data_IF_580828178559
#
_entry.id   IF_580828178559
#
_cell.length_a   1.000
_cell.length_b   1.000
_cell.length_c   1.000
_cell.angle_alpha   90.00
_cell.angle_beta   90.00
_cell.angle_gamma   90.00
#
_symmetry.space_group_name_H-M   'P 1'
#
loop_
_entity.id
_entity.type
_entity.pdbx_description
1 polymer ?
#
# COMPACT_ATOMS: atom_id res chain seq x y z
N UNK A 1 3.48 -7.69 23.56
CA UNK A 1 3.36 -6.51 25.04
C UNK A 1 2.77 -7.33 26.47
N UNK A 2 3.38 -8.17 27.33
CA UNK A 2 3.54 -8.38 28.52
C UNK A 2 2.67 -7.15 29.51
N UNK A 3 1.35 -7.26 29.55
CA UNK A 3 0.87 -6.95 30.47
C UNK A 3 1.37 -6.94 31.68
N UNK A 4 2.10 -5.57 32.41
CA UNK A 4 2.44 -5.72 33.76
C UNK A 4 0.98 -5.56 34.67
N UNK A 5 0.92 -6.50 35.66
CA UNK A 5 0.02 -7.04 36.73
C UNK A 5 -0.31 -5.75 37.48
N UNK A 6 0.94 -5.14 37.80
CA UNK A 6 0.65 -4.18 38.88
C UNK A 6 0.44 -2.36 38.40
N UNK A 7 0.30 -2.44 37.35
CA UNK A 7 -0.37 -0.87 36.86
C UNK A 7 -1.72 -1.11 37.03
N UNK A 8 -2.60 0.17 37.95
CA UNK A 8 -3.77 0.85 38.28
C UNK A 8 -4.29 0.36 36.84
N UNK A 9 -5.87 -0.05 36.73
CA UNK A 9 -6.59 -0.17 35.18
C UNK A 9 -6.62 1.51 35.09
N UNK A 10 -6.69 1.43 33.78
CA UNK A 10 -6.89 3.26 33.52
C UNK A 10 -7.56 3.38 31.98
N UNK A 11 -8.29 4.04 31.63
CA UNK A 11 -9.26 4.15 30.66
C UNK A 11 -8.30 5.18 29.23
N UNK A 12 -6.78 5.59 30.02
CA UNK A 12 -5.92 6.05 28.87
C UNK A 12 -5.64 5.72 27.63
N UNK A 13 -5.11 4.43 27.38
CA UNK A 13 -5.27 3.33 26.33
C UNK A 13 -6.84 3.43 25.33
N UNK A 14 -7.53 3.54 25.92
CA UNK A 14 -9.11 3.38 25.40
C UNK A 14 -9.39 4.63 24.66
N UNK A 15 -9.04 6.14 25.43
CA UNK A 15 -8.98 7.51 24.85
C UNK A 15 -8.08 7.62 23.87
N UNK A 16 -6.81 6.96 23.66
CA UNK A 16 -6.05 7.04 22.06
C UNK A 16 -6.74 6.09 21.33
N UNK A 17 -7.07 4.96 21.23
CA UNK A 17 -8.17 4.04 20.51
C UNK A 17 -9.21 5.12 19.81
N UNK A 18 -9.87 5.65 21.16
CA UNK A 18 -11.48 6.71 20.71
C UNK A 18 -11.29 7.70 19.74
N UNK A 19 -9.46 8.54 20.36
CA UNK A 19 -9.36 9.98 19.85
C UNK A 19 -8.19 9.44 18.06
N UNK A 20 -8.10 8.21 18.13
CA UNK A 20 -6.92 7.96 16.79
C UNK A 20 -7.73 8.89 15.28
N UNK A 21 -8.75 9.41 14.91
CA UNK A 21 -9.64 9.86 13.93
C UNK A 21 -9.00 11.02 13.72
N UNK A 22 -8.59 11.65 15.26
CA UNK A 22 -8.04 13.06 15.17
C UNK A 22 -6.88 13.09 14.64
N UNK A 23 -5.85 12.44 14.65
CA UNK A 23 -4.75 11.98 14.29
C UNK A 23 -5.01 12.19 12.79
N UNK A 24 -5.46 11.29 12.21
CA UNK A 24 -5.75 10.78 11.00
C UNK A 24 -6.10 12.47 10.38
N UNK A 25 -7.46 12.44 10.46
CA UNK A 25 -8.09 13.99 10.10
C UNK A 25 -7.45 15.10 10.10
N UNK A 26 -6.52 15.31 11.34
CA UNK A 26 -5.50 16.76 11.31
C UNK A 26 -4.34 16.47 9.96
N UNK A 27 -3.51 15.55 10.29
CA UNK A 27 -2.80 14.86 8.66
C UNK A 27 -3.67 15.30 7.22
N UNK A 28 -5.01 14.92 7.28
CA UNK A 28 -5.77 14.84 6.13
C UNK A 28 -6.03 16.34 5.94
N UNK A 29 -6.63 17.08 7.17
CA UNK A 29 -6.98 18.64 6.62
C UNK A 29 -5.19 19.50 6.31
N UNK A 30 -4.31 19.22 6.58
CA UNK A 30 -3.48 19.53 6.76
C UNK A 30 -2.59 19.68 5.30
N UNK A 31 -2.91 18.02 4.49
CA UNK A 31 -2.55 18.16 3.33
C UNK A 31 -3.58 18.25 2.18
N UNK A 32 -4.84 18.49 2.85
CA UNK A 32 -5.86 19.16 1.50
C UNK A 32 -5.57 20.80 1.56
N UNK A 33 -5.19 21.38 2.53
CA UNK A 33 -4.68 22.73 2.66
C UNK A 33 -3.53 23.07 2.42
N UNK A 34 -2.84 22.25 1.56
CA UNK A 34 -1.50 22.33 0.94
C UNK A 34 -0.48 22.62 2.06
N UNK A 35 -0.52 22.27 3.34
CA UNK A 35 0.29 23.06 4.36
C UNK A 35 2.06 22.74 4.00
N UNK A 36 1.90 21.65 3.75
CA UNK A 36 3.47 21.03 3.38
C UNK A 36 3.84 21.61 2.23
N UNK A 37 3.42 21.59 1.46
CA UNK A 37 3.86 22.34 -0.36
C UNK A 37 4.05 23.54 0.28
N UNK A 38 3.38 24.17 1.01
CA UNK A 38 3.68 26.03 1.25
C UNK A 38 4.91 26.22 2.21
N UNK A 39 5.34 25.70 3.07
CA UNK A 39 5.91 25.69 3.59
C UNK A 39 7.68 24.91 3.12
N UNK A 40 7.73 24.38 2.06
CA UNK A 40 8.78 23.33 1.73
C UNK A 40 9.56 24.67 0.94
N UNK A 41 10.64 24.86 1.46
CA UNK A 41 11.95 25.57 0.62
C UNK A 41 11.88 26.83 1.42
N UNK A 42 11.11 27.19 2.51
CA UNK A 42 10.59 28.54 3.28
C UNK A 42 11.48 28.63 4.43
N UNK A 43 11.52 29.71 5.28
CA UNK A 43 11.97 29.99 6.30
C UNK A 43 10.70 29.53 7.31
N UNK A 44 9.85 29.11 6.67
CA UNK A 44 8.65 28.73 7.91
C UNK A 44 7.47 29.55 8.01
N UNK A 45 6.41 29.62 8.99
CA UNK A 45 5.32 30.37 9.19
C UNK A 45 5.12 30.58 10.55
N UNK A 46 4.67 32.01 10.81
CA UNK A 46 3.87 31.45 12.00
C UNK A 46 2.28 31.79 11.60
N UNK A 47 1.34 32.18 12.72
CA UNK A 47 0.21 31.39 13.03
C UNK A 47 -0.26 32.34 12.26
N UNK A 48 -0.26 33.99 12.40
CA UNK A 48 -1.10 34.93 11.65
C UNK A 48 -0.62 34.76 10.22
N UNK A 49 0.96 34.52 9.78
CA UNK A 49 1.11 34.44 8.67
C UNK A 49 0.88 33.05 7.40
N UNK A 50 0.27 32.05 8.08
CA UNK A 50 -0.70 30.94 7.52
C UNK A 50 -2.10 31.09 7.52
N UNK A 51 -2.23 32.08 9.01
CA UNK A 51 -3.99 32.36 8.73
C UNK A 51 -3.88 33.57 7.56
N UNK A 52 -2.94 34.58 7.37
CA UNK A 52 -3.30 35.00 6.05
C UNK A 52 -3.07 34.44 4.54
N UNK A 53 -2.03 33.30 4.58
CA UNK A 53 -2.11 32.64 3.21
C UNK A 53 -3.16 31.35 2.84
N UNK A 54 -3.81 31.51 3.83
CA UNK A 54 -5.10 30.42 3.72
C UNK A 54 -6.82 31.57 3.68
N UNK A 55 -6.25 32.87 4.39
CA UNK A 55 -7.68 33.29 4.11
C UNK A 55 -8.66 33.11 5.42
N UNK A 56 -8.33 32.38 6.39
CA UNK A 56 -8.60 31.79 7.96
C UNK A 56 -8.75 32.83 8.81
N UNK A 57 -9.18 32.67 10.37
CA UNK A 57 -8.97 33.33 11.15
C UNK A 57 -7.39 32.56 11.51
N UNK A 58 -7.29 33.60 13.01
CA UNK A 58 -5.82 33.00 13.38
C UNK A 58 -5.74 31.80 14.24
N UNK A 59 -6.72 31.74 15.00
CA UNK A 59 -7.20 30.95 15.83
C UNK A 59 -6.97 29.24 15.45
N UNK A 60 -7.83 28.61 14.32
CA UNK A 60 -7.89 27.66 13.74
C UNK A 60 -6.39 27.10 13.07
N UNK A 61 -5.22 28.26 12.66
CA UNK A 61 -4.51 28.40 12.06
C UNK A 61 -3.32 27.72 13.04
N UNK A 62 -3.55 28.24 14.11
CA UNK A 62 -2.57 28.20 15.78
C UNK A 62 -2.90 26.55 15.67
N UNK A 63 -4.19 26.49 16.13
CA UNK A 63 -4.66 24.84 16.21
C UNK A 63 -3.67 23.72 15.00
N UNK A 64 -3.91 24.32 13.91
CA UNK A 64 -3.55 23.26 13.12
C UNK A 64 -1.85 23.35 13.07
N UNK A 65 -0.86 24.24 13.54
CA UNK A 65 0.25 23.99 13.70
C UNK A 65 0.88 23.38 14.73
N UNK A 66 -0.22 23.11 15.85
CA UNK A 66 0.21 23.31 17.20
C UNK A 66 0.12 21.25 16.84
N UNK A 67 -1.39 21.11 16.25
CA UNK A 67 -1.50 19.98 15.78
C UNK A 67 -0.59 18.67 15.28
N UNK A 68 -0.30 19.77 14.35
CA UNK A 68 0.61 18.67 13.14
C UNK A 68 2.28 18.69 13.97
N UNK A 69 2.87 19.86 14.71
CA UNK A 69 3.82 20.07 15.54
C UNK A 69 3.92 18.83 16.38
N UNK A 70 2.74 18.42 16.86
CA UNK A 70 2.75 17.80 18.33
C UNK A 70 2.57 15.85 17.79
N UNK A 71 2.29 15.92 16.33
CA UNK A 71 2.24 14.86 15.86
C UNK A 71 3.78 14.31 14.67
N UNK A 72 4.33 15.49 15.47
CA UNK A 72 5.98 15.42 14.15
C UNK A 72 5.83 15.82 13.17
N UNK A 73 5.07 16.27 12.45
CA UNK A 73 5.21 16.36 10.91
C UNK A 73 5.54 17.88 10.73
N UNK A 74 5.61 18.86 11.66
CA UNK A 74 6.39 19.90 11.72
C UNK A 74 7.22 20.29 12.86
N UNK A 75 7.96 20.92 13.03
CA UNK A 75 8.77 21.56 13.72
C UNK A 75 8.85 23.13 14.14
N UNK A 76 8.61 23.46 15.67
CA UNK A 76 8.46 25.00 15.83
C UNK A 76 10.02 25.48 16.20
N UNK A 77 10.55 26.41 15.74
CA UNK A 77 11.53 27.34 16.10
C UNK A 77 11.22 28.18 16.07
N UNK A 78 11.25 29.26 17.23
CA UNK A 78 10.69 30.56 18.16
C UNK A 78 9.06 30.53 17.75
N UNK A 79 8.76 31.47 16.77
CA UNK A 79 7.98 31.20 16.72
C UNK A 79 7.48 31.16 14.97
N UNK A 80 8.19 30.32 14.74
CA UNK A 80 7.71 29.79 12.99
C UNK A 80 8.00 28.19 13.15
N UNK A 81 7.08 27.63 12.15
CA UNK A 81 6.48 26.86 11.98
C UNK A 81 7.30 26.17 10.42
N UNK A 82 8.10 25.21 10.51
CA UNK A 82 8.52 24.31 9.51
C UNK A 82 8.19 22.59 8.73
N UNK A 83 8.66 22.61 8.20
CA UNK A 83 8.64 20.78 8.16
C UNK A 83 9.35 19.75 8.36
N UNK A 84 8.86 18.96 9.31
CA UNK A 84 9.87 18.22 9.67
C UNK A 84 10.39 17.31 8.41
N UNK A 85 11.49 16.51 8.74
CA UNK A 85 12.27 15.80 8.09
C UNK A 85 11.19 14.77 7.09
N UNK A 86 10.32 14.42 7.65
CA UNK A 86 9.17 13.18 6.87
C UNK A 86 8.32 13.84 6.69
N UNK A 87 8.01 15.03 7.02
CA UNK A 87 6.78 15.68 6.06
C UNK A 87 7.56 16.77 4.77
N UNK A 88 8.93 16.86 5.24
CA UNK A 88 9.35 17.59 3.67
C UNK A 88 9.42 16.38 2.79
N UNK A 89 9.70 15.42 3.01
CA UNK A 89 10.01 14.39 2.29
C UNK A 89 9.07 13.90 1.68
N UNK A 90 7.81 13.36 2.21
CA UNK A 90 6.58 12.51 1.85
C UNK A 90 5.47 13.65 1.76
N UNK A 91 5.46 14.26 1.89
CA UNK A 91 3.99 15.38 1.91
C UNK A 91 4.50 16.62 0.96
N UNK A 92 5.42 16.98 0.82
CA UNK A 92 5.39 17.99 -0.39
C UNK A 92 5.14 17.55 -1.58
N UNK A 93 4.20 18.39 -2.49
CA UNK A 93 3.98 17.83 -4.02
C UNK A 93 5.10 18.26 -4.36
N UNK A 94 5.25 17.08 -6.07
CA UNK A 94 6.24 17.07 -6.78
C UNK A 94 7.46 16.17 -6.59
N UNK A 95 7.52 15.97 -4.99
CA UNK A 95 8.88 14.81 -4.55
C UNK A 95 8.54 13.45 -5.02
N UNK A 96 9.84 12.77 -5.19
CA UNK A 96 9.67 11.24 -5.92
C UNK A 96 8.80 10.51 -5.21
N UNK A 97 9.24 10.54 -3.71
CA UNK A 97 8.45 9.97 -2.93
C UNK A 97 6.94 10.29 -2.30
N UNK A 98 6.42 11.17 -2.74
CA UNK A 98 5.12 12.15 -2.53
C UNK A 98 4.28 10.89 -2.18
N UNK A 99 3.87 10.97 -0.60
CA UNK A 99 2.81 10.01 0.04
C UNK A 99 1.40 10.59 0.21
N UNK A 100 1.06 12.16 -0.29
CA UNK A 100 -0.06 12.55 0.02
C UNK A 100 -1.30 12.59 -0.71
N UNK A 101 -1.10 11.42 -1.94
CA UNK A 101 -2.01 10.81 -2.53
C UNK A 101 -2.40 9.58 -1.72
N UNK A 102 -1.46 8.85 -1.04
CA UNK A 102 -2.21 7.54 0.07
C UNK A 102 -3.06 8.58 0.68
N UNK A 103 -2.68 9.53 1.56
CA UNK A 103 -3.60 10.21 2.13
C UNK A 103 -5.21 10.90 1.96
N UNK A 104 -4.36 11.64 0.96
CA UNK A 104 -5.75 12.04 -0.26
C UNK A 104 -7.14 11.11 -0.53
N UNK A 105 -6.72 9.49 -0.73
CA UNK A 105 -7.14 8.16 -0.86
C UNK A 105 -8.08 7.82 0.17
N UNK A 106 -7.31 7.91 1.40
CA UNK A 106 -7.74 7.32 3.03
C UNK A 106 -8.58 8.46 3.26
N UNK A 107 -8.42 9.80 3.26
CA UNK A 107 -9.97 10.60 3.25
C UNK A 107 -10.97 10.40 2.89
N UNK A 108 -11.21 10.70 1.02
CA UNK A 108 -12.15 10.67 0.37
C UNK A 108 -12.91 9.50 0.03
N UNK A 109 -12.09 8.37 0.37
CA UNK A 109 -12.82 7.09 -0.19
C UNK A 109 -12.99 5.74 0.87
N UNK A 110 -11.84 6.21 1.72
CA UNK A 110 -11.81 4.96 3.19
C UNK A 110 -12.86 5.47 3.91
N UNK A 111 -12.30 6.38 4.73
CA UNK A 111 -12.71 7.09 5.81
C UNK A 111 -13.99 6.89 5.95
N UNK A 112 -15.35 7.66 4.49
CA UNK A 112 -16.21 7.47 4.68
C UNK A 112 -17.53 5.82 4.89
N UNK A 113 -16.04 4.94 3.82
CA UNK A 113 -16.72 3.33 3.94
C UNK A 113 -16.60 2.96 5.61
N UNK A 114 -15.15 3.31 6.18
CA UNK A 114 -14.61 3.04 7.65
C UNK A 114 -16.09 3.43 8.52
N UNK A 115 -16.57 4.65 8.68
CA UNK A 115 -17.98 5.22 9.08
C UNK A 115 -18.94 4.22 9.35
N UNK A 116 -18.97 3.19 8.00
CA UNK A 116 -20.00 2.14 7.92
C UNK A 116 -19.54 1.00 8.65
N UNK A 117 -18.03 0.35 8.92
CA UNK A 117 -17.50 -0.83 9.42
C UNK A 117 -18.01 -1.86 9.90
N UNK A 118 -19.34 -1.42 10.73
CA UNK A 118 -20.30 -1.99 11.62
C UNK A 118 -21.26 -2.48 10.97
N UNK A 119 -21.78 -2.57 9.79
CA UNK A 119 -22.60 -2.62 8.62
C UNK A 119 -21.90 -3.85 8.07
N UNK A 120 -20.29 -3.57 7.49
CA UNK A 120 -19.79 -4.15 6.69
C UNK A 120 -19.34 -5.95 7.11
N UNK A 121 -19.38 -5.56 8.76
CA UNK A 121 -19.14 -7.20 9.61
C UNK A 121 -20.75 -7.67 9.61
N UNK A 122 -21.60 -6.73 9.66
CA UNK A 122 -22.97 -7.43 9.82
C UNK A 122 -23.69 -8.43 8.63
N UNK A 123 -23.04 -7.77 7.45
CA UNK A 123 -23.54 -8.28 5.92
C UNK A 123 -22.46 -8.98 5.72
N UNK A 124 -21.07 -9.01 6.07
CA UNK A 124 -20.20 -9.21 4.73
C UNK A 124 -19.92 -8.82 3.67
N UNK A 125 -20.32 -7.71 2.99
CA UNK A 125 -20.54 -6.89 1.88
C UNK A 125 -19.50 -5.34 2.36
N UNK A 126 -18.81 -5.01 1.86
CA UNK A 126 -18.01 -3.82 1.42
C UNK A 126 -18.65 -2.55 1.38
N UNK A 127 -18.32 -1.43 1.65
CA UNK A 127 -19.16 -0.13 2.00
C UNK A 127 -18.10 0.94 1.04
N UNK A 128 -17.20 1.06 0.25
CA UNK A 128 -16.74 1.79 -0.20
C UNK A 128 -17.39 1.89 -1.97
N UNK A 129 -18.20 0.85 -2.47
CA UNK A 129 -18.53 0.78 -3.43
C UNK A 129 -19.71 -0.19 -3.16
N UNK A 130 -20.88 -0.36 -4.39
CA UNK A 130 -22.32 -0.83 -4.35
C UNK A 130 -21.93 -2.29 -5.23
N UNK A 131 -21.52 -3.61 -4.76
CA UNK A 131 -21.65 -4.64 -5.15
C UNK A 131 -22.71 -5.31 -5.68
N UNK A 132 -24.13 -4.43 -6.11
CA UNK A 132 -25.07 -4.61 -6.40
C UNK A 132 -24.66 -3.95 -8.11
N UNK A 133 -24.44 -2.57 -7.87
CA UNK A 133 -24.01 -2.16 -9.41
C UNK A 133 -22.81 -2.49 -10.12
N UNK A 134 -21.48 -2.47 -8.93
CA UNK A 134 -20.10 -3.39 -9.79
C UNK A 134 -20.02 -4.77 -9.71
N UNK A 135 -18.84 -5.23 -10.28
CA UNK A 135 -18.54 -6.59 -9.88
C UNK A 135 -17.14 -6.59 -9.23
N UNK A 136 -16.45 -5.19 -9.06
CA UNK A 136 -15.59 -5.17 -8.08
C UNK A 136 -15.16 -3.62 -7.72
N UNK A 137 -14.27 -3.43 -6.70
CA UNK A 137 -13.74 -1.83 -6.50
C UNK A 137 -13.05 -1.68 -8.08
N UNK A 138 -12.37 -2.21 -8.55
CA UNK A 138 -11.81 -1.55 -9.81
C UNK A 138 -12.54 -1.65 -10.97
N UNK A 139 -13.76 -1.71 -10.90
CA UNK A 139 -14.07 -1.52 -12.22
C UNK A 139 -15.09 -0.33 -12.60
N UNK A 140 -14.63 0.57 -11.16
CA UNK A 140 -14.95 2.46 -11.74
C UNK A 140 -14.75 2.89 -12.93
N UNK A 141 -15.74 3.79 -13.55
CA UNK A 141 -15.16 3.75 -14.85
C UNK A 141 -15.33 5.83 -14.51
N UNK A 142 -15.22 6.30 -12.70
CA UNK A 142 -15.29 7.46 -12.85
C UNK A 142 -13.19 7.28 -12.62
N UNK A 143 -12.54 8.53 -13.69
CA UNK A 143 -11.05 8.54 -14.10
C UNK A 143 -9.86 8.86 -13.18
N UNK A 144 -11.04 10.14 -12.33
CA UNK A 144 -10.41 10.88 -11.58
C UNK A 144 -10.31 10.14 -10.32
N UNK A 145 -11.24 9.19 -9.89
CA UNK A 145 -11.08 8.02 -8.83
C UNK A 145 -9.98 6.86 -8.68
N UNK A 146 -9.75 6.50 -10.08
CA UNK A 146 -9.05 5.85 -10.80
C UNK A 146 -7.31 6.44 -10.40
N UNK A 147 -7.12 7.67 -10.66
CA UNK A 147 -5.98 8.20 -11.17
C UNK A 147 -5.50 9.01 -9.37
N UNK A 148 -6.74 9.00 -8.94
CA UNK A 148 -5.74 9.24 -7.23
C UNK A 148 -5.74 7.69 -6.79
N UNK A 149 -6.39 6.67 -6.62
CA UNK A 149 -6.57 5.65 -6.25
C UNK A 149 -4.65 4.79 -6.97
N UNK A 150 -4.62 5.19 -7.87
CA UNK A 150 -3.27 4.45 -8.19
C UNK A 150 -2.02 5.31 -7.87
N UNK A 151 -2.60 6.81 -8.10
CA UNK A 151 -1.24 7.58 -7.50
C UNK A 151 -0.77 7.62 -5.58
N UNK A 152 -1.75 6.85 -5.33
CA UNK A 152 -1.86 6.27 -4.20
C UNK A 152 -1.57 4.89 -3.67
N UNK A 153 -1.20 4.26 -4.25
CA UNK A 153 -1.17 2.93 -4.78
C UNK A 153 0.51 3.35 -5.04
N UNK A 154 1.13 3.95 -6.21
CA UNK A 154 2.25 3.82 -6.48
C UNK A 154 3.13 4.25 -5.44
N UNK A 155 2.52 5.68 -4.70
CA UNK A 155 3.42 6.08 -3.58
C UNK A 155 3.15 5.14 -2.47
N UNK A 156 2.65 4.15 -1.90
CA UNK A 156 2.56 3.17 -0.90
C UNK A 156 3.73 1.95 -1.61
N UNK A 157 3.60 1.48 -2.76
CA UNK A 157 4.06 0.53 -3.36
C UNK A 157 5.92 0.55 -3.67
N UNK A 158 6.15 2.04 -3.81
CA UNK A 158 7.74 2.55 -3.75
C UNK A 158 8.15 2.54 -3.02
N UNK A 159 8.11 2.40 -1.58
CA UNK A 159 8.90 2.59 -0.23
C UNK A 159 8.93 0.69 0.33
N UNK A 160 7.48 0.18 -0.30
CA UNK A 160 7.53 -1.66 0.02
C UNK A 160 8.66 -2.27 -0.96
N UNK A 161 8.49 -1.86 -2.27
CA UNK A 161 9.44 -2.39 -3.20
C UNK A 161 10.30 -2.43 -2.94
N UNK A 162 11.29 -1.39 -2.29
CA UNK A 162 12.50 -0.88 -2.10
C UNK A 162 12.70 -1.97 -0.76
N UNK A 163 12.23 -1.97 -0.26
CA UNK A 163 12.62 -2.62 1.34
C UNK A 163 11.85 -4.40 0.75
N UNK A 164 11.29 -4.85 0.00
CA UNK A 164 11.83 -5.76 -0.56
C UNK A 164 13.14 -6.68 -1.27
N UNK A 165 13.37 -5.27 -1.99
CA UNK A 165 14.58 -5.92 -2.52
C UNK A 165 15.59 -6.00 -2.04
N UNK A 166 15.54 -5.16 -0.62
CA UNK A 166 16.41 -5.33 0.39
C UNK A 166 16.89 -6.44 0.75
N UNK A 167 15.27 -7.21 1.06
CA UNK A 167 15.62 -8.43 1.97
C UNK A 167 15.50 -9.64 1.23
N UNK A 168 15.19 -9.97 0.40
CA UNK A 168 15.46 -10.50 -0.76
C UNK A 168 16.49 -10.47 -1.64
N UNK A 169 17.13 -11.27 -2.30
CA UNK A 169 17.75 -11.80 -3.52
C UNK A 169 17.64 -12.05 -5.05
N UNK A 170 17.52 -11.47 -5.36
CA UNK A 170 16.74 -11.13 -7.13
C UNK A 170 18.11 -11.46 -8.35
N UNK A 171 18.98 -11.49 -7.62
CA UNK A 171 20.51 -11.26 -8.57
C UNK A 171 20.65 -12.54 -9.34
N UNK A 172 20.22 -13.82 -9.31
CA UNK A 172 19.91 -14.69 -9.86
C UNK A 172 18.76 -15.21 -10.63
N UNK A 173 17.89 -14.37 -11.12
CA UNK A 173 16.49 -14.08 -11.55
C UNK A 173 16.34 -13.04 -12.15
N UNK A 174 16.96 -13.16 -13.30
CA UNK A 174 16.58 -11.79 -14.26
C UNK A 174 15.81 -11.28 -15.08
N UNK A 175 14.13 -12.43 -14.91
CA UNK A 175 13.05 -12.35 -15.49
C UNK A 175 12.19 -12.05 -14.37
N UNK A 176 11.19 -11.30 -14.15
CA UNK A 176 10.14 -11.07 -13.30
C UNK A 176 9.35 -11.14 -14.15
N UNK A 177 8.15 -11.67 -13.58
CA UNK A 177 6.60 -11.54 -13.78
C UNK A 177 5.77 -10.85 -12.67
N UNK A 178 5.40 -9.32 -12.55
CA UNK A 178 4.70 -8.75 -11.88
C UNK A 178 3.00 -9.19 -12.21
N UNK A 179 2.40 -9.47 -11.47
CA UNK A 179 0.54 -10.25 -11.92
C UNK A 179 0.26 -9.62 -10.76
N UNK A 180 -0.78 -8.47 -11.60
CA UNK A 180 -1.56 -7.55 -11.15
C UNK A 180 -0.55 -5.98 -10.75
N UNK A 181 1.08 -6.07 -11.15
CA UNK A 181 1.51 -5.39 -10.59
C UNK A 181 1.16 -3.43 -10.93
N UNK A 182 -0.23 -3.52 -11.18
CA UNK A 182 -0.27 -1.79 -11.02
C UNK A 182 0.16 -0.69 -11.74
N UNK A 183 0.50 -0.24 -11.01
CA UNK A 183 1.43 1.20 -11.60
C UNK A 183 2.64 0.77 -11.95
N UNK A 184 3.20 -0.37 -11.49
CA UNK A 184 4.82 -0.75 -11.86
C UNK A 184 6.08 -0.12 -10.73
N UNK A 185 5.23 0.40 -9.61
CA UNK A 185 5.91 0.62 -8.35
C UNK A 185 6.93 -0.36 -8.48
N UNK A 186 6.21 -2.07 -8.04
CA UNK A 186 7.88 -2.62 -7.70
C UNK A 186 8.23 -2.90 -8.90
N UNK A 187 8.39 -3.12 -10.35
CA UNK A 187 9.24 -3.64 -11.24
C UNK A 187 10.24 -2.13 -11.30
N UNK A 188 9.77 -0.67 -11.30
CA UNK A 188 11.03 0.23 -11.56
C UNK A 188 11.70 0.37 -10.17
N UNK A 189 11.23 0.19 -8.79
CA UNK A 189 12.12 0.41 -7.88
C UNK A 189 13.21 -1.41 -7.80
N UNK A 190 12.84 -2.49 -8.23
CA UNK A 190 13.37 -3.68 -8.36
C UNK A 190 14.68 -3.32 -9.59
N UNK A 191 14.01 -2.72 -10.57
CA UNK A 191 15.04 -2.57 -11.86
C UNK A 191 16.20 -1.82 -11.09
N UNK A 192 15.77 -0.66 -10.17
CA UNK A 192 16.73 0.35 -10.02
C UNK A 192 17.95 -0.76 -9.34
N UNK A 193 17.35 -1.56 -8.43
CA UNK A 193 18.25 -2.05 -7.02
C UNK A 193 18.89 -3.02 -8.13
N UNK A 194 18.48 -4.13 -8.85
CA UNK A 194 18.97 -4.92 -9.74
C UNK A 194 19.20 -4.54 -11.16
N UNK A 195 20.65 -3.93 -11.57
CA UNK A 195 20.53 -3.96 -12.94
C UNK A 195 20.09 -4.92 -14.39
N UNK A 196 20.70 -6.06 -13.63
CA UNK A 196 20.47 -7.07 -14.68
C UNK A 196 18.73 -7.45 -14.80
N UNK A 197 17.88 -7.06 -13.62
CA UNK A 197 16.59 -7.50 -13.69
C UNK A 197 16.14 -7.25 -14.44
N UNK A 198 15.38 -7.53 -15.83
CA UNK A 198 14.18 -6.98 -16.53
C UNK A 198 12.85 -7.41 -15.72
N UNK A 199 11.80 -7.08 -15.76
CA UNK A 199 10.14 -6.68 -15.75
C UNK A 199 9.08 -6.69 -16.65
N UNK A 200 7.78 -7.30 -16.42
CA UNK A 200 6.83 -7.62 -17.51
C UNK A 200 5.92 -7.09 -16.11
N UNK A 201 5.29 -6.04 -16.15
CA UNK A 201 3.53 -5.85 -15.69
C UNK A 201 2.93 -6.54 -16.20
N UNK A 202 1.86 -7.23 -15.47
CA UNK A 202 0.56 -8.06 -16.25
C UNK A 202 -0.08 -7.51 -15.86
N UNK A 203 -1.32 -6.68 -16.26
CA UNK A 203 -2.18 -5.90 -15.37
C UNK A 203 -3.65 -5.73 -16.19
N UNK A 204 -4.51 -5.40 -16.05
CA UNK A 204 -5.71 -4.87 -16.36
C UNK A 204 -5.77 -4.10 -17.51
N UNK A 205 -6.20 -3.82 -18.76
CA UNK A 205 -5.95 -2.80 -20.22
C UNK A 205 -5.69 -1.24 -19.39
N UNK A 206 -6.34 -0.89 -18.63
CA UNK A 206 -6.65 0.42 -18.74
C UNK A 206 -5.75 1.14 -16.78
N UNK A 207 -5.29 -0.43 -16.61
CA UNK A 207 -4.06 -0.10 -15.09
C UNK A 207 -2.69 -0.17 -16.08
N UNK A 208 -2.59 -1.15 -17.12
CA UNK A 208 -1.58 -1.28 -18.08
C UNK A 208 -0.64 0.14 -18.59
N UNK A 209 -1.73 0.91 -18.84
CA UNK A 209 -1.40 1.66 -19.83
C UNK A 209 -0.65 2.93 -18.23
N UNK A 210 -1.07 2.97 -17.36
CA UNK A 210 -0.91 3.79 -16.59
C UNK A 210 0.35 3.25 -15.94
N UNK A 211 0.95 1.93 -16.14
CA UNK A 211 2.04 1.73 -15.52
C UNK A 211 2.96 1.55 -17.07
N UNK A 212 2.68 1.85 -17.97
CA UNK A 212 3.47 1.90 -18.77
C UNK A 212 4.41 3.79 -18.94
N UNK A 213 3.39 4.38 -18.57
CA UNK A 213 3.08 5.92 -18.40
C UNK A 213 4.19 5.97 -17.39
N UNK A 214 4.05 4.98 -16.31
CA UNK A 214 5.12 5.58 -14.97
C UNK A 214 6.28 5.14 -15.61
N UNK A 215 6.25 3.72 -16.12
CA UNK A 215 7.98 3.15 -16.50
C UNK A 215 8.67 3.99 -17.65
N UNK A 216 7.81 4.62 -18.19
CA UNK A 216 8.54 5.71 -19.29
C UNK A 216 8.98 7.01 -18.69
N UNK A 217 8.20 7.72 -17.50
CA UNK A 217 8.43 8.82 -16.65
C UNK A 217 9.92 8.40 -15.93
N UNK A 218 10.21 7.08 -15.61
CA UNK A 218 11.42 6.40 -15.03
C UNK A 218 12.28 6.11 -15.99
N UNK A 219 12.48 6.38 -16.92
CA UNK A 219 13.35 6.08 -18.03
C UNK A 219 13.68 4.56 -18.27
N UNK A 220 12.59 3.69 -17.93
CA UNK A 220 12.85 2.38 -17.99
C UNK A 220 12.38 1.35 -19.20
N UNK A 221 12.57 1.96 -20.17
CA UNK A 221 11.36 1.20 -20.99
C UNK A 221 11.75 0.35 -21.74
N UNK A 222 13.41 0.32 -21.46
CA UNK A 222 14.24 -1.20 -22.29
C UNK A 222 14.39 -1.76 -21.29
N UNK A 223 13.17 -1.89 -19.81
CA UNK A 223 13.65 -3.27 -18.94
C UNK A 223 12.36 -3.27 -18.37
N UNK A 224 11.53 -2.73 -18.42
CA UNK A 224 10.15 -3.50 -17.69
C UNK A 224 9.11 -3.00 -19.09
N UNK A 225 8.51 -4.25 -18.99
CA UNK A 225 7.49 -3.88 -20.42
C UNK A 225 6.06 -4.36 -19.33
N UNK A 226 4.96 -3.71 -20.30
CA UNK A 226 3.55 -3.98 -19.62
C UNK A 226 2.92 -5.03 -20.49
N UNK A 227 2.11 -5.68 -19.94
CA UNK A 227 1.09 -6.89 -20.87
C UNK A 227 -0.23 -6.83 -19.82
N UNK A 228 -1.00 -6.25 -21.10
CA UNK A 228 -2.89 -6.53 -20.62
C UNK A 228 -3.38 -7.69 -20.59
N UNK A 229 -4.17 -7.87 -19.56
CA UNK A 229 -5.03 -8.79 -19.37
C UNK A 229 -5.13 -8.96 -18.29
N UNK A 230 -5.78 -10.58 -17.74
CA UNK A 230 -7.36 -10.23 -16.76
C UNK A 230 -6.32 -11.75 -16.09
N UNK A 231 -6.47 -11.97 -14.77
CA UNK A 231 -5.89 -12.95 -14.41
C UNK A 231 -6.54 -14.12 -13.73
N UNK A 232 -7.84 -13.66 -13.89
CA UNK A 232 -9.38 -14.32 -13.72
C UNK A 232 -9.41 -14.81 -15.25
N UNK A 233 -9.93 -14.14 -16.33
CA UNK A 233 -10.59 -14.39 -17.16
C UNK A 233 -9.44 -14.96 -18.44
N UNK A 234 -8.54 -15.03 -18.05
CA UNK A 234 -7.36 -15.29 -19.32
C UNK A 234 -7.29 -17.07 -18.73
N UNK A 235 -6.91 -17.74 -19.88
CA UNK A 235 -6.62 -19.10 -19.32
C UNK A 235 -5.16 -19.57 -18.72
N UNK A 236 -4.14 -18.64 -19.15
CA UNK A 236 -2.80 -18.90 -18.68
C UNK A 236 -2.24 -17.43 -18.20
N UNK A 237 -1.04 -17.32 -17.61
CA UNK A 237 -0.26 -16.08 -17.29
C UNK A 237 0.94 -16.04 -18.14
N UNK A 238 1.30 -14.96 -18.72
CA UNK A 238 2.22 -15.16 -19.55
C UNK A 238 3.69 -16.52 -19.11
N UNK A 239 4.28 -17.03 -19.82
CA UNK A 239 5.06 -17.92 -19.38
C UNK A 239 6.74 -17.26 -19.44
N UNK A 240 7.73 -17.92 -18.80
CA UNK A 240 9.62 -17.23 -19.68
C UNK A 240 9.83 -16.74 -19.00
N UNK A 241 9.52 -16.69 -17.21
CA UNK A 241 10.33 -16.07 -16.47
C UNK A 241 10.75 -16.93 -15.12
N UNK A 242 11.62 -16.08 -14.39
CA UNK A 242 12.32 -16.69 -13.46
C UNK A 242 11.86 -16.79 -12.29
N UNK A 243 11.20 -15.52 -12.07
CA UNK A 243 10.37 -15.17 -10.77
C UNK A 243 8.82 -14.78 -11.06
N UNK A 244 8.13 -14.94 -10.22
CA UNK A 244 6.90 -14.27 -10.40
C UNK A 244 6.79 -13.66 -8.93
N UNK A 245 5.68 -12.07 -8.62
CA UNK A 245 5.47 -11.83 -8.04
C UNK A 245 4.23 -11.36 -7.64
N UNK A 246 3.71 -11.13 -6.56
CA UNK A 246 2.53 -10.92 -5.93
C UNK A 246 2.29 -10.20 -5.03
N UNK A 247 2.46 -9.04 -5.06
CA UNK A 247 2.27 -8.09 -4.05
C UNK A 247 1.02 -7.19 -4.00
N UNK A 248 0.97 -7.50 -2.84
CA UNK A 248 -0.82 -6.41 -2.07
C UNK A 248 -1.90 -7.46 -3.18
N UNK A 249 -1.87 -8.30 -3.79
CA UNK A 249 -2.90 -9.00 -4.46
C UNK A 249 -4.07 -9.80 -3.70
N UNK A 250 -3.40 -10.72 -3.11
CA UNK A 250 -3.89 -11.94 -2.96
C UNK A 250 -4.97 -11.92 -1.40
N UNK A 251 -4.71 -10.16 -1.19
CA UNK A 251 -5.23 -9.85 0.44
C UNK A 251 -6.80 -9.31 -0.56
N UNK A 252 -6.88 -9.02 -1.53
CA UNK A 252 -8.01 -8.66 -1.70
C UNK A 252 -9.17 -9.38 -2.39
N UNK A 253 -8.47 -10.98 -2.43
CA UNK A 253 -9.84 -12.45 -2.76
C UNK A 253 -10.25 -13.41 -1.92
N UNK A 254 -11.04 -13.96 -1.94
CA UNK A 254 -11.56 -15.43 -1.08
C UNK A 254 -10.36 -16.74 -1.34
N UNK A 255 -10.00 -17.14 -0.76
CA UNK A 255 -8.88 -18.39 -0.35
C UNK A 255 -9.02 -19.38 -1.55
N UNK A 256 -10.15 -19.33 -2.76
CA UNK A 256 -10.58 -20.20 -3.63
C UNK A 256 -10.20 -19.72 -4.65
N UNK A 257 -10.09 -18.44 -4.79
CA UNK A 257 -9.69 -17.32 -6.22
C UNK A 257 -8.05 -17.20 -5.80
N UNK A 258 -7.29 -16.77 -4.71
CA UNK A 258 -6.52 -17.05 -4.38
C UNK A 258 -5.44 -18.28 -4.85
N UNK A 259 -6.27 -19.73 -4.84
CA UNK A 259 -5.85 -20.62 -4.63
C UNK A 259 -5.54 -20.62 -6.63
N UNK A 260 -6.64 -20.39 -7.29
CA UNK A 260 -6.73 -20.19 -8.48
C UNK A 260 -5.87 -19.25 -9.44
N UNK A 261 -5.24 -18.08 -8.52
CA UNK A 261 -3.95 -17.21 -9.03
C UNK A 261 -2.98 -18.04 -9.42
N UNK A 262 -2.52 -18.99 -7.82
CA UNK A 262 -1.33 -19.61 -7.79
C UNK A 262 -1.39 -20.79 -8.82
N UNK A 263 -2.66 -21.07 -8.77
CA UNK A 263 -2.32 -22.53 -9.66
C UNK A 263 -1.85 -21.87 -11.08
N UNK A 264 -2.14 -20.74 -11.76
CA UNK A 264 -1.84 -20.22 -12.80
C UNK A 264 -0.36 -19.71 -12.94
N UNK A 265 0.04 -19.32 -11.84
CA UNK A 265 1.67 -18.93 -11.48
C UNK A 265 2.54 -20.09 -11.29
N UNK A 266 1.83 -21.34 -10.75
CA UNK A 266 2.24 -22.59 -11.17
C UNK A 266 2.81 -23.19 -12.05
N UNK A 267 1.51 -23.07 -12.97
CA UNK A 267 1.69 -23.60 -14.64
C UNK A 267 3.30 -22.71 -15.10
N UNK A 268 2.74 -21.16 -15.11
CA UNK A 268 3.53 -20.36 -15.72
C UNK A 268 5.13 -20.40 -15.49
N UNK A 269 5.36 -21.24 -14.20
CA UNK A 269 6.96 -20.93 -13.73
C UNK A 269 7.83 -22.35 -14.29
N UNK A 270 9.10 -21.97 -15.22
CA UNK A 270 9.63 -23.07 -15.17
C UNK A 270 9.90 -23.88 -14.02
N UNK A 271 10.54 -24.77 -14.19
CA UNK A 271 11.44 -25.94 -12.93
C UNK A 271 12.78 -24.33 -12.48
N UNK A 272 12.85 -24.60 -11.02
CA UNK A 272 13.65 -23.77 -10.49
C UNK A 272 12.90 -22.53 -9.95
N UNK A 273 11.61 -22.30 -10.71
CA UNK A 273 11.72 -20.95 -10.94
C UNK A 273 10.67 -20.87 -9.64
N UNK A 274 10.74 -19.62 -9.16
CA UNK A 274 10.26 -18.95 -7.87
C UNK A 274 8.83 -18.05 -7.73
N UNK A 275 7.73 -18.33 -7.24
CA UNK A 275 6.61 -17.07 -6.53
C UNK A 275 7.23 -16.55 -5.40
N UNK A 276 6.99 -15.06 -5.57
CA UNK A 276 7.18 -14.37 -4.33
C UNK A 276 5.68 -13.55 -3.89
N UNK A 277 5.04 -13.97 -2.89
CA UNK A 277 4.07 -13.35 -2.32
C UNK A 277 3.91 -12.23 -0.92
N UNK A 278 4.18 -10.87 -1.77
CA UNK A 278 4.51 -9.66 -0.54
C UNK A 278 3.38 -9.47 -0.22
N UNK A 279 2.85 -9.00 1.81
CA UNK A 279 2.13 -9.16 2.18
C UNK A 279 2.11 -8.09 3.46
N UNK A 280 1.23 -7.52 3.91
CA UNK A 280 0.67 -7.12 5.24
C UNK A 280 0.40 -8.80 5.72
N UNK A 281 1.20 -9.49 6.55
CA UNK A 281 1.15 -10.75 6.78
C UNK A 281 0.41 -10.33 8.57
N UNK A 282 -0.85 -11.10 8.64
CA UNK A 282 -1.31 -11.74 9.95
C UNK A 282 -0.25 -12.68 10.39
N UNK A 283 0.17 -12.17 12.01
CA UNK A 283 0.99 -14.16 12.55
C UNK A 283 0.14 -15.03 12.80
N UNK A 284 1.01 -16.28 12.85
CA UNK A 284 -0.18 -17.61 12.70
C UNK A 284 -0.92 -17.82 13.78
N UNK A 285 -0.80 -16.87 14.88
CA UNK A 285 -1.61 -16.89 16.33
C UNK A 285 -2.97 -15.93 15.89
N UNK A 286 -2.68 -15.02 14.78
CA UNK A 286 -3.68 -14.61 14.76
C UNK A 286 -4.04 -13.14 15.48
N UNK A 287 -3.02 -12.57 16.56
CA UNK A 287 -3.10 -11.37 17.04
C UNK A 287 -2.20 -10.18 16.70
N UNK A 288 -1.83 -10.10 16.02
CA UNK A 288 -1.43 -8.61 15.05
C UNK A 288 -0.42 -8.94 13.88
N UNK A 289 0.52 -8.35 13.31
CA UNK A 289 0.88 -6.99 14.20
C UNK A 289 -0.93 -6.36 14.00
N UNK A 290 -0.62 -4.90 14.67
CA UNK A 290 -2.03 -4.01 14.33
C UNK A 290 -2.11 -3.93 13.04
N UNK A 291 -1.01 -3.18 11.84
CA UNK A 291 -0.96 -2.95 11.01
C UNK A 291 -1.65 -4.07 9.85
N UNK A 292 -1.11 -5.58 9.85
CA UNK A 292 -1.95 -6.58 9.10
C UNK A 292 -3.15 -6.72 9.78
N UNK A 293 -3.88 -6.26 10.85
CA UNK A 293 -5.28 -6.57 11.26
C UNK A 293 -5.64 -5.62 11.38
N UNK A 294 -5.40 -4.70 11.40
CA UNK A 294 -6.45 -3.60 10.59
C UNK A 294 -6.62 -3.63 9.39
N UNK A 295 -5.91 -3.72 8.45
CA UNK A 295 -5.47 -4.01 7.01
C UNK A 295 -7.18 -4.79 6.64
N UNK A 296 -6.53 -6.30 7.56
CA UNK A 296 -8.03 -7.49 7.02
C UNK A 296 -9.55 -6.50 6.98
N UNK A 297 -9.36 -5.70 8.09
CA UNK A 297 -10.72 -5.16 8.32
C UNK A 297 -11.06 -4.39 7.17
N UNK A 298 -9.94 -3.47 6.47
CA UNK A 298 -10.00 -2.90 5.30
C UNK A 298 -10.70 -3.49 4.09
N UNK A 299 -10.02 -4.85 4.00
CA UNK A 299 -10.59 -5.48 2.91
C UNK A 299 -11.67 -6.12 3.08
N UNK A 300 -12.49 -6.25 4.60
CA UNK A 300 -13.76 -6.76 4.54
C UNK A 300 -14.19 -5.23 3.45
N UNK A 301 -14.01 -3.57 4.25
CA UNK A 301 -14.62 -2.45 3.88
C UNK A 301 -14.82 -2.59 2.41
N UNK A 302 -13.34 -3.19 1.48
CA UNK A 302 -13.71 -2.99 -0.08
C UNK A 302 -13.31 -3.78 -0.84
N UNK A 303 -13.31 -5.30 -0.34
CA UNK A 303 -12.93 -6.54 -1.62
C UNK A 303 -13.75 -7.40 -0.85
N UNK A 304 -13.53 -8.56 -0.94
CA UNK A 304 -14.23 -9.92 -0.52
C UNK A 304 -12.91 -10.94 0.22
N UNK A 305 -11.62 -10.04 0.45
CA UNK A 305 -10.15 -10.95 1.05
C UNK A 305 -10.11 -10.46 2.59
N UNK A 306 -8.85 -11.21 2.80
CA UNK A 306 -8.42 -10.59 4.09
C UNK A 306 -7.15 -10.68 4.27
N UNK A 307 -6.48 -10.21 4.78
CA UNK A 307 -5.10 -10.68 5.05
C UNK A 307 -4.27 -11.75 5.64
N UNK A 308 -4.14 -12.62 5.25
CA UNK A 308 -3.67 -14.26 5.28
C UNK A 308 -2.27 -14.38 6.38
N UNK A 309 -2.46 -15.41 7.01
CA UNK A 309 -1.01 -15.62 8.00
C UNK A 309 0.03 -16.66 6.96
N UNK A 310 1.66 -16.32 7.22
CA UNK A 310 2.72 -17.31 6.77
C UNK A 310 2.21 -18.62 6.44
N UNK A 311 1.58 -19.01 7.53
CA UNK A 311 1.25 -20.17 7.18
C UNK A 311 -0.06 -20.70 6.27
N UNK A 312 -1.11 -20.03 6.31
CA UNK A 312 -1.88 -20.19 5.05
C UNK A 312 -1.17 -20.17 3.35
N UNK A 313 -0.29 -18.74 3.34
CA UNK A 313 0.11 -19.07 2.24
C UNK A 313 1.17 -20.65 1.56
N UNK A 314 1.89 -20.91 3.06
CA UNK A 314 2.83 -21.78 2.89
C UNK A 314 1.70 -23.47 2.21
N UNK A 315 0.64 -23.86 3.33
CA UNK A 315 -0.15 -24.49 2.80
C UNK A 315 -0.85 -24.51 1.27
N UNK A 316 -1.45 -23.43 0.91
CA UNK A 316 -1.34 -23.33 -0.11
C UNK A 316 -0.24 -23.50 -1.76
N UNK A 317 0.81 -23.44 -0.99
CA UNK A 317 1.82 -23.21 -1.94
C UNK A 317 1.98 -25.19 -2.25
N UNK A 318 2.32 -25.33 -0.76
CA UNK A 318 2.69 -27.12 -0.88
C UNK A 318 1.86 -27.78 -1.05
N UNK A 319 0.48 -27.53 -1.58
CA UNK A 319 -0.38 -28.16 -1.74
C UNK A 319 -0.39 -27.82 -3.66
N UNK A 320 0.43 -27.32 -4.26
CA UNK A 320 0.37 -26.99 -5.50
C UNK A 320 2.22 -27.76 -5.77
N UNK A 321 2.59 -28.10 -4.97
CA UNK A 321 3.94 -28.69 -5.22
C UNK A 321 5.04 -27.74 -4.97
N UNK A 322 4.77 -26.62 -4.60
CA UNK A 322 6.34 -25.78 -4.32
C UNK A 322 7.02 -26.31 -3.44
N UNK A 323 8.43 -25.91 -3.33
CA UNK A 323 9.40 -26.44 -2.26
C UNK A 323 9.79 -25.11 -1.86
N UNK A 324 10.94 -25.54 -0.91
CA UNK A 324 11.89 -24.28 -0.45
C UNK A 324 11.06 -23.42 0.24
N UNK A 325 9.96 -23.44 1.18
CA UNK A 325 9.35 -22.80 1.64
C UNK A 325 9.66 -21.81 2.66
N UNK A 326 9.91 -20.45 2.42
CA UNK A 326 9.95 -19.74 4.00
C UNK A 326 9.08 -18.56 3.59
N UNK A 327 9.36 -17.33 4.80
CA UNK A 327 9.07 -16.41 5.22
C UNK A 327 10.00 -15.36 5.49
N UNK A 328 10.01 -14.28 4.82
CA UNK A 328 11.18 -13.13 5.31
C UNK A 328 10.07 -12.33 5.36
N UNK A 329 10.86 -11.61 6.28
CA UNK A 329 10.37 -10.75 7.53
C UNK A 329 11.11 -9.63 7.02
N UNK A 330 10.07 -8.10 6.77
CA UNK A 330 11.08 -6.86 6.40
C UNK A 330 10.04 -5.58 7.18
N UNK A 331 9.70 -4.66 7.15
CA UNK A 331 9.23 -3.27 7.29
C UNK A 331 8.87 -2.26 6.39
N UNK A 332 7.97 -2.24 5.81
CA UNK A 332 6.60 -1.35 5.08
C UNK A 332 5.74 -1.03 5.07
N UNK A 333 5.31 0.16 4.38
CA UNK A 333 3.80 0.54 4.94
C UNK A 333 3.11 -0.55 4.12
N UNK A 334 3.08 -1.17 3.00
CA UNK A 334 2.30 -2.02 2.04
C UNK A 334 2.49 -3.45 2.25
N UNK A 335 3.39 -3.91 2.85
CA UNK A 335 3.87 -4.88 3.49
C UNK A 335 4.92 -5.50 4.61
N UNK A 336 4.83 -6.18 5.32
CA UNK A 336 5.78 -6.41 6.39
C UNK A 336 6.35 -7.90 6.40
N UNK A 337 6.13 -8.80 5.19
CA UNK A 337 7.05 -9.70 4.69
C UNK A 337 6.27 -10.15 3.43
N UNK A 338 6.84 -11.19 3.23
CA UNK A 338 7.22 -12.05 1.94
C UNK A 338 6.92 -13.52 1.92
N UNK A 339 5.93 -14.48 1.64
CA UNK A 339 6.17 -16.03 1.71
C UNK A 339 6.68 -16.50 0.03
N UNK A 340 7.88 -16.74 0.23
CA UNK A 340 8.29 -17.30 -1.07
C UNK A 340 8.44 -19.02 -1.48
N UNK A 341 7.76 -19.52 -2.72
CA UNK A 341 8.14 -20.80 -2.98
C UNK A 341 8.75 -21.31 -4.34
N UNK A 342 9.80 -22.34 -4.41
CA UNK A 342 10.51 -22.28 -5.34
C UNK A 342 9.33 -23.86 -6.08
N UNK A 343 9.52 -23.70 -7.51
CA UNK A 343 8.84 -24.67 -8.50
C UNK A 343 10.14 -25.64 -8.44
N UNK A 344 9.81 -27.28 -8.41
CA UNK A 344 11.07 -28.25 -8.06
C UNK A 344 11.33 -28.22 -10.01
#
# INVERSE_FOLDING_TARGET
MTVNADRALSPVPLMQLATGFWVFKTLAAAHELDLFSRLSGTTGTTAGGLAEALAIEERPAEMLLTGCTALGLLVKNDDRYVNSPIAEEFLVRGKPYYFGGFVQMLDQRLYPGWGRLGEAIRTNRPTTWDPDRQSSMFDSEDPRLLAVFWEAMHSLSTFTARALGQAIDLSGAPRLLDVGGGSAAFDIELCRLYPDLTATVFELPNVADIAARKVKEAGLTKRIETVAGDFFADSALPGGYDTILLSMILHDWAEDRCRAILQKCWAALPSGGRVIIAELLVNDARTGPPAAALMSLNMLVETEGRNYTPAEYRAWLRDLGFQDLRTVWFEAAGANGAVIGRKP
#
